data_IF_457104078607
#
_entry.id   IF_457104078607
#
_cell.length_a   1.000
_cell.length_b   1.000
_cell.length_c   1.000
_cell.angle_alpha   90.00
_cell.angle_beta   90.00
_cell.angle_gamma   90.00
#
_symmetry.space_group_name_H-M   'P 1'
#
loop_
_entity.id
_entity.type
_entity.pdbx_description
1 polymer ?
#
# COMPACT_ATOMS: atom_id res chain seq x y z
N UNK A 1 -14.31 32.30 -0.79
CA UNK A 1 -13.51 31.59 0.51
C UNK A 1 -12.97 30.54 -0.09
N UNK A 2 -11.61 30.25 -0.54
CA UNK A 2 -10.97 29.04 -0.60
C UNK A 2 -10.67 28.31 0.32
N UNK A 3 -10.64 27.18 0.43
CA UNK A 3 -10.38 25.94 1.39
C UNK A 3 -8.76 25.95 1.25
N UNK A 4 -8.06 25.98 2.45
CA UNK A 4 -7.02 25.77 2.93
C UNK A 4 -6.62 25.07 3.96
N UNK A 5 -6.05 24.28 4.70
CA UNK A 5 -5.25 23.24 5.30
C UNK A 5 -4.18 23.13 4.66
N UNK A 6 -3.12 22.65 5.98
CA UNK A 6 -1.57 22.31 5.95
C UNK A 6 -1.18 20.63 6.58
N UNK A 7 -1.01 20.04 6.28
CA UNK A 7 -0.40 18.95 7.37
C UNK A 7 0.74 18.69 7.15
N UNK A 8 1.57 17.93 7.88
CA UNK A 8 2.87 17.23 8.44
C UNK A 8 2.84 15.78 7.56
N UNK A 9 1.70 15.08 7.84
CA UNK A 9 1.83 13.78 7.52
C UNK A 9 0.33 13.45 7.22
N UNK A 10 -0.31 12.52 5.65
CA UNK A 10 -1.10 12.19 5.59
C UNK A 10 -2.39 11.98 6.66
N UNK A 11 -3.02 12.58 6.82
CA UNK A 11 -4.37 12.24 7.79
C UNK A 11 -5.15 12.29 7.13
N UNK A 12 -6.32 11.81 6.81
CA UNK A 12 -7.79 12.45 5.97
C UNK A 12 -8.64 12.74 6.74
N UNK A 13 -8.65 12.05 8.43
CA UNK A 13 -9.36 13.11 9.28
C UNK A 13 -9.92 13.90 9.53
N UNK A 14 -8.25 14.66 9.38
CA UNK A 14 -7.85 15.98 10.09
C UNK A 14 -8.56 16.98 9.07
N UNK A 15 -8.52 16.82 7.69
CA UNK A 15 -9.36 17.47 6.20
C UNK A 15 -10.95 16.74 6.50
N UNK A 16 -11.31 15.81 7.03
CA UNK A 16 -12.58 15.51 7.23
C UNK A 16 -13.62 16.31 7.86
N UNK A 17 -12.76 16.43 9.36
CA UNK A 17 -13.47 17.31 10.25
C UNK A 17 -13.34 18.49 10.59
N UNK A 18 -12.84 18.99 9.17
CA UNK A 18 -12.04 20.66 9.59
C UNK A 18 -13.59 21.14 8.87
N UNK A 19 -13.83 22.16 10.05
CA UNK A 19 -14.71 23.28 9.84
C UNK A 19 -15.41 23.81 8.59
N UNK A 20 -14.07 24.53 8.02
CA UNK A 20 -14.08 24.87 7.03
C UNK A 20 -14.67 23.87 5.56
N UNK A 21 -14.24 22.17 5.53
CA UNK A 21 -14.40 21.69 4.89
C UNK A 21 -15.63 21.05 4.78
N UNK A 22 -16.58 20.41 5.94
CA UNK A 22 -17.96 20.52 6.24
C UNK A 22 -18.99 21.71 5.85
N UNK A 23 -18.62 22.82 6.62
CA UNK A 23 -19.43 24.11 6.61
C UNK A 23 -19.59 24.89 5.49
N UNK A 24 -18.18 24.79 4.51
CA UNK A 24 -18.16 25.81 3.50
C UNK A 24 -18.01 25.17 2.24
N UNK A 25 -17.83 23.67 2.06
CA UNK A 25 -17.93 23.25 0.60
C UNK A 25 -19.44 22.76 0.30
N UNK A 26 -19.45 22.92 -0.94
CA UNK A 26 -20.48 21.69 -0.93
C UNK A 26 -20.25 20.18 -1.35
N UNK A 27 -21.48 19.19 -1.09
CA UNK A 27 -21.06 18.30 -1.43
C UNK A 27 -20.52 17.69 -2.16
N UNK A 28 -20.44 18.20 -3.76
CA UNK A 28 -19.55 17.65 -4.69
C UNK A 28 -18.40 17.87 -4.76
N UNK A 29 -18.01 19.24 -3.95
CA UNK A 29 -16.50 19.50 -3.92
C UNK A 29 -15.90 18.83 -2.72
N UNK A 30 -16.23 18.59 -1.73
CA UNK A 30 -16.17 17.92 -0.64
C UNK A 30 -15.63 16.00 -1.03
N UNK A 31 -16.57 15.53 -2.55
CA UNK A 31 -16.37 14.79 -3.03
C UNK A 31 -15.08 14.47 -3.89
N UNK A 32 -15.06 15.93 -4.62
CA UNK A 32 -13.65 16.05 -5.35
C UNK A 32 -12.44 16.12 -4.75
N UNK A 33 -12.81 16.80 -3.23
CA UNK A 33 -11.67 17.08 -2.36
C UNK A 33 -10.65 15.54 -2.50
N UNK A 34 -12.03 14.69 -1.57
CA UNK A 34 -11.94 13.54 -1.12
C UNK A 34 -10.86 12.29 -2.08
N UNK A 35 -11.64 12.62 -3.06
CA UNK A 35 -10.88 11.91 -4.09
C UNK A 35 -9.35 12.25 -4.59
N UNK A 36 -9.24 13.34 -4.37
CA UNK A 36 -7.89 14.16 -5.04
C UNK A 36 -7.20 13.58 -3.58
N UNK A 37 -7.40 13.43 -2.74
CA UNK A 37 -6.70 13.67 -1.59
C UNK A 37 -6.29 12.60 -1.61
N UNK A 38 -7.42 11.29 -1.30
CA UNK A 38 -7.35 9.90 -1.86
C UNK A 38 -6.16 9.26 -2.68
N UNK A 39 -6.25 9.81 -3.77
CA UNK A 39 -5.17 9.59 -5.18
C UNK A 39 -3.68 10.17 -4.35
N UNK A 40 -3.48 11.08 -3.57
CA UNK A 40 -2.21 11.54 -2.89
C UNK A 40 -1.93 10.65 -1.91
N UNK A 41 -2.49 9.59 -1.48
CA UNK A 41 -2.10 8.61 -0.13
C UNK A 41 -0.73 7.60 -0.28
N UNK A 42 0.11 8.60 0.30
CA UNK A 42 1.43 7.39 0.53
C UNK A 42 1.28 6.56 0.53
N UNK A 43 0.76 5.70 1.03
CA UNK A 43 0.53 3.84 1.65
C UNK A 43 -1.30 4.04 1.59
N UNK A 44 -1.49 3.60 0.50
CA UNK A 44 -2.84 2.92 -0.25
C UNK A 44 -2.95 1.49 0.22
N UNK A 45 -4.09 1.55 1.48
CA UNK A 45 -4.23 -0.05 1.57
C UNK A 45 -5.08 -0.61 0.58
N UNK A 46 -4.61 -1.43 -0.18
CA UNK A 46 -5.67 -2.20 -1.60
C UNK A 46 -5.76 -3.83 -0.65
N UNK A 47 -6.73 -4.36 -1.01
CA UNK A 47 -7.30 -5.82 -0.76
C UNK A 47 -6.77 -6.54 -2.36
N UNK A 48 -5.30 -7.22 -2.84
CA UNK A 48 -5.13 -8.10 -3.89
C UNK A 48 -6.14 -8.86 -4.17
N UNK A 49 -6.91 -9.39 -3.20
CA UNK A 49 -7.91 -10.12 -3.60
C UNK A 49 -9.69 -10.05 -3.72
N UNK A 50 -9.55 -8.72 -3.54
CA UNK A 50 -11.14 -8.26 -3.39
C UNK A 50 -10.80 -6.88 -4.41
N UNK A 51 -11.48 -6.64 -5.58
CA UNK A 51 -11.54 -5.83 -6.19
C UNK A 51 -12.12 -5.63 -7.68
N UNK A 52 -12.22 -4.37 -8.30
CA UNK A 52 -13.11 -4.22 -9.66
C UNK A 52 -11.91 -4.51 -11.10
N UNK A 53 -10.50 -4.63 -10.64
CA UNK A 53 -9.78 -4.65 -11.56
C UNK A 53 -9.88 -6.17 -12.52
N UNK A 54 -9.26 -6.63 -13.33
CA UNK A 54 -8.76 -7.99 -13.76
C UNK A 54 -9.03 -9.42 -12.76
N UNK A 55 -9.29 -10.19 -13.85
CA UNK A 55 -8.86 -11.22 -12.38
C UNK A 55 -7.63 -11.51 -13.04
N UNK A 56 -6.29 -12.19 -12.29
CA UNK A 56 -4.80 -12.00 -12.32
C UNK A 56 -4.92 -13.92 -11.56
N UNK A 57 -4.91 -15.46 -12.57
CA UNK A 57 -4.66 -16.27 -11.59
C UNK A 57 -3.01 -16.50 -11.51
N UNK A 58 -2.88 -16.48 -10.27
CA UNK A 58 -1.53 -17.39 -9.93
C UNK A 58 -1.65 -18.58 -9.25
N UNK A 59 -1.18 -19.85 -9.88
CA UNK A 59 -1.01 -21.23 -9.32
C UNK A 59 -2.65 -21.70 -8.83
N UNK A 60 -2.92 -21.66 -7.81
CA UNK A 60 -3.88 -21.97 -7.07
C UNK A 60 -4.82 -20.92 -6.60
N UNK A 61 -3.99 -19.55 -6.63
CA UNK A 61 -4.79 -18.21 -6.05
C UNK A 61 -5.33 -17.31 -6.87
N UNK A 62 -6.56 -16.96 -7.13
CA UNK A 62 -7.29 -15.54 -7.93
C UNK A 62 -6.95 -13.93 -7.16
N UNK A 63 -6.39 -13.28 -7.83
CA UNK A 63 -6.35 -12.40 -7.33
C UNK A 63 -7.23 -11.07 -8.51
N UNK A 64 -7.65 -10.05 -8.11
CA UNK A 64 -8.00 -9.23 -8.40
C UNK A 64 -7.66 -7.73 -8.34
N UNK A 65 -6.60 -7.42 -9.10
CA UNK A 65 -5.66 -6.69 -8.62
C UNK A 65 -5.01 -6.64 -10.44
N UNK A 66 -4.18 -5.77 -10.72
CA UNK A 66 -3.16 -5.31 -11.57
C UNK A 66 -2.08 -6.23 -11.81
N UNK A 67 -0.74 -6.85 -12.50
CA UNK A 67 0.04 -7.42 -12.30
C UNK A 67 1.10 -5.95 -11.57
N UNK A 68 0.78 -5.15 -11.47
CA UNK A 68 1.92 -4.18 -11.18
C UNK A 68 1.71 -4.02 -9.55
N UNK A 69 0.34 -4.00 -9.25
CA UNK A 69 -0.22 -3.83 -8.08
C UNK A 69 -0.04 -4.94 -7.04
N UNK A 70 0.16 -6.51 -7.88
CA UNK A 70 0.56 -7.82 -7.35
C UNK A 70 1.98 -7.72 -7.04
N UNK A 71 2.90 -7.06 -7.81
CA UNK A 71 4.52 -7.42 -7.73
C UNK A 71 5.00 -6.04 -6.59
N UNK A 72 3.81 -5.09 -6.28
CA UNK A 72 4.19 -3.84 -5.06
C UNK A 72 4.03 -4.72 -3.96
N UNK A 73 2.39 -5.47 -4.00
CA UNK A 73 2.42 -6.32 -2.74
C UNK A 73 3.33 -7.52 -2.21
N UNK A 74 3.91 -7.84 -3.55
CA UNK A 74 5.21 -9.01 -3.13
C UNK A 74 6.15 -8.23 -2.86
N UNK A 75 6.69 -7.28 -3.12
CA UNK A 75 8.26 -6.55 -2.70
C UNK A 75 7.88 -6.08 -1.19
N UNK A 76 6.30 -5.22 -0.87
CA UNK A 76 6.10 -5.44 0.56
C UNK A 76 6.45 -6.01 1.79
N UNK A 77 5.34 -7.20 1.49
CA UNK A 77 5.65 -9.01 2.04
C UNK A 77 7.03 -8.98 2.15
N UNK A 78 7.75 -8.82 1.06
CA UNK A 78 9.20 -9.61 1.42
C UNK A 78 10.33 -8.54 1.80
N UNK A 79 9.81 -6.90 2.09
CA UNK A 79 10.36 -6.24 2.87
C UNK A 79 10.25 -6.31 4.64
N UNK A 80 8.62 -6.75 4.66
CA UNK A 80 8.31 -6.78 5.74
C UNK A 80 8.87 -7.93 6.60
N UNK A 81 8.57 -8.88 5.83
CA UNK A 81 9.23 -10.17 6.61
C UNK A 81 10.46 -9.56 6.36
N UNK A 82 11.49 -9.31 5.83
CA UNK A 82 12.87 -9.20 5.94
C UNK A 82 13.02 -8.33 7.25
N UNK A 83 12.53 -7.08 7.60
CA UNK A 83 12.33 -6.60 9.23
C UNK A 83 12.14 -7.01 9.81
N UNK A 84 11.29 -7.93 9.92
CA UNK A 84 10.77 -9.02 11.35
C UNK A 84 11.14 -9.57 11.75
N UNK A 85 12.53 -10.10 10.88
CA UNK A 85 13.16 -11.18 10.78
C UNK A 85 14.62 -10.26 11.93
N UNK A 86 14.88 -8.98 11.23
CA UNK A 86 15.94 -8.49 11.54
C UNK A 86 15.80 -7.82 13.03
N UNK A 87 14.44 -7.74 13.05
CA UNK A 87 14.30 -7.24 14.93
C UNK A 87 13.94 -7.84 15.49
N UNK A 88 14.37 -9.35 15.50
CA UNK A 88 13.90 -10.36 16.20
C UNK A 88 12.68 -10.58 16.51
N UNK A 89 11.47 -10.21 15.58
CA UNK A 89 9.77 -9.92 15.73
C UNK A 89 9.63 -11.48 15.77
N UNK A 90 10.68 -12.69 15.21
CA UNK A 90 10.41 -13.93 14.52
C UNK A 90 11.52 -14.52 15.19
N UNK A 91 11.21 -15.82 15.76
CA UNK A 91 12.30 -16.98 16.06
C UNK A 91 13.00 -17.03 14.49
N UNK A 92 14.46 -17.55 14.92
CA UNK A 92 15.39 -18.21 13.89
C UNK A 92 14.67 -19.72 13.55
N UNK A 93 13.91 -20.18 13.06
CA UNK A 93 13.56 -21.14 13.05
C UNK A 93 14.20 -21.70 11.17
N UNK A 94 14.89 -22.82 10.90
CA UNK A 94 15.12 -23.44 9.88
C UNK A 94 14.29 -23.05 8.78
N UNK A 95 13.46 -23.51 9.22
CA UNK A 95 12.17 -23.70 8.41
C UNK A 95 11.53 -22.01 7.90
N UNK A 96 11.47 -21.45 8.95
CA UNK A 96 11.36 -19.75 8.72
C UNK A 96 12.44 -19.23 7.42
N UNK A 97 13.54 -19.53 7.66
CA UNK A 97 14.47 -18.99 6.96
C UNK A 97 14.92 -19.71 5.75
N UNK A 98 13.72 -20.87 5.58
CA UNK A 98 13.88 -21.88 4.52
C UNK A 98 13.03 -20.80 3.20
N UNK A 99 11.46 -20.40 4.03
CA UNK A 99 10.35 -19.21 3.33
C UNK A 99 10.94 -18.13 3.29
N UNK A 100 12.40 -17.84 3.30
CA UNK A 100 13.31 -16.64 2.76
C UNK A 100 14.13 -16.67 1.66
N UNK A 101 14.49 -17.95 1.56
CA UNK A 101 16.07 -17.92 0.73
C UNK A 101 15.50 -17.26 -1.16
N UNK A 102 13.71 -18.00 -1.49
CA UNK A 102 12.77 -17.59 -2.35
C UNK A 102 12.99 -15.86 -2.14
N UNK A 103 12.15 -15.48 -1.16
CA UNK A 103 12.08 -13.92 -1.35
C UNK A 103 13.90 -13.19 -1.16
N UNK A 104 14.50 -13.70 -0.77
CA UNK A 104 15.65 -12.87 -1.04
C UNK A 104 16.59 -12.70 -2.52
N UNK A 105 16.07 -14.25 -2.85
CA UNK A 105 16.69 -14.40 -4.32
C UNK A 105 15.90 -13.78 -5.37
N UNK A 106 14.37 -13.00 -5.10
CA UNK A 106 13.72 -11.94 -6.27
C UNK A 106 14.15 -10.56 -5.41
N UNK A 107 14.86 -10.59 -4.35
CA UNK A 107 15.41 -9.19 -4.10
C UNK A 107 16.58 -8.86 -4.80
N UNK A 108 17.37 -10.26 -4.77
CA UNK A 108 18.82 -10.27 -5.48
C UNK A 108 18.64 -9.83 -6.57
N UNK A 109 17.64 -10.41 -7.08
CA UNK A 109 17.34 -10.09 -8.82
C UNK A 109 17.03 -8.65 -9.10
N UNK A 110 15.87 -8.34 -8.42
CA UNK A 110 15.85 -6.49 -8.74
C UNK A 110 17.21 -5.94 -8.28
N UNK A 111 17.65 -6.13 -7.75
CA UNK A 111 19.18 -5.55 -7.07
C UNK A 111 19.75 -5.56 -8.63
N UNK A 112 19.94 -6.61 -9.41
CA UNK A 112 20.57 -6.34 -10.27
C UNK A 112 20.01 -5.96 -11.38
N UNK A 113 19.00 -5.76 -11.33
CA UNK A 113 18.55 -5.20 -12.98
C UNK A 113 18.48 -3.57 -12.39
N UNK A 114 19.36 -3.03 -11.25
CA UNK A 114 19.15 -2.02 -10.98
C UNK A 114 20.95 -1.01 -11.19
N UNK A 115 21.85 -2.18 -11.37
CA UNK A 115 23.13 -2.02 -11.33
C UNK A 115 23.52 -1.58 -12.77
#
# INVERSE_FOLDING_TARGET
MKFQHVQVHYEPNTIYGHADFTANLSKAQQTTLRQLYDGCNPRPRRDLLRGGADRLQVGAMEFQCSPEELLSGLIETIYAMRNALLHGEVDPDPRVLSCYEPAYRIVMLFLGCVR
#
